data_IF_893950404263
#
_entry.id   IF_893950404263
#
_cell.length_a   1.000
_cell.length_b   1.000
_cell.length_c   1.000
_cell.angle_alpha   90.00
_cell.angle_beta   90.00
_cell.angle_gamma   90.00
#
_symmetry.space_group_name_H-M   'P 1'
#
loop_
_entity.id
_entity.type
_entity.pdbx_description
1 polymer ?
#
# COMPACT_ATOMS: atom_id res chain seq x y z
N UNK A 1 -0.84 13.05 -7.24
CA UNK A 1 -0.19 11.79 -7.31
C UNK A 1 1.16 11.61 -7.09
N UNK A 2 1.67 10.90 -5.98
CA UNK A 2 3.15 10.50 -6.04
C UNK A 2 2.90 8.94 -6.49
N UNK A 3 4.69 8.81 -6.90
CA UNK A 3 5.02 7.66 -7.78
C UNK A 3 4.31 6.31 -6.81
N UNK A 4 4.33 6.24 -5.41
CA UNK A 4 3.91 4.81 -5.00
C UNK A 4 2.27 5.06 -5.07
N UNK A 5 1.65 6.18 -4.64
CA UNK A 5 0.22 6.06 -5.05
C UNK A 5 -0.36 5.71 -6.62
N UNK A 6 0.57 6.25 -7.48
CA UNK A 6 0.33 5.49 -8.69
C UNK A 6 0.57 4.19 -8.79
N UNK A 7 1.37 3.69 -8.55
CA UNK A 7 1.59 2.60 -8.29
C UNK A 7 0.85 1.82 -7.62
N UNK A 8 0.30 1.76 -6.73
CA UNK A 8 -1.13 1.58 -5.85
C UNK A 8 -2.03 1.74 -6.68
N UNK A 9 -2.20 2.72 -6.86
CA UNK A 9 -4.16 2.62 -8.26
C UNK A 9 -3.42 1.87 -9.59
N UNK A 10 -2.88 1.42 -9.87
CA UNK A 10 -2.41 0.73 -10.92
C UNK A 10 -2.55 -0.83 -10.62
N UNK A 11 -2.35 -1.12 -9.63
CA UNK A 11 -2.45 -2.15 -9.04
C UNK A 11 -3.86 -2.77 -8.86
N UNK A 12 -4.71 -1.31 -8.28
CA UNK A 12 -6.51 -1.75 -8.15
C UNK A 12 -6.94 -1.69 -9.62
N UNK A 13 -6.23 -1.13 -10.44
CA UNK A 13 -6.89 -0.90 -11.57
C UNK A 13 -6.47 -2.50 -12.25
N UNK A 14 -5.34 -2.61 -12.66
CA UNK A 14 -4.46 -3.75 -13.46
C UNK A 14 -4.96 -5.16 -12.42
N UNK A 15 -5.18 -5.31 -11.43
CA UNK A 15 -4.81 -6.96 -10.56
C UNK A 15 -6.58 -6.73 -10.08
N UNK A 16 -6.58 -5.86 -9.48
CA UNK A 16 -7.68 -5.93 -8.69
C UNK A 16 -8.95 -5.32 -9.51
N UNK A 17 -8.93 -5.34 -10.95
CA UNK A 17 -9.56 -4.89 -11.80
C UNK A 17 -10.97 -4.07 -11.40
N UNK A 18 -10.25 -2.70 -10.65
CA UNK A 18 -10.95 -1.32 -10.29
C UNK A 18 -11.27 -0.60 -11.05
N UNK A 19 -12.30 0.50 -11.09
CA UNK A 19 -12.34 2.28 -11.29
C UNK A 19 -11.51 2.52 -10.10
N UNK A 20 -10.80 3.45 -10.52
CA UNK A 20 -10.26 4.45 -9.66
C UNK A 20 -10.44 5.77 -9.54
N UNK A 21 -10.51 6.56 -8.16
CA UNK A 21 -10.44 7.90 -8.12
C UNK A 21 -9.59 8.19 -7.57
N UNK A 22 -8.38 9.45 -7.50
CA UNK A 22 -7.16 9.73 -6.98
C UNK A 22 -7.31 11.01 -6.52
N UNK A 23 -6.74 11.06 -5.22
CA UNK A 23 -6.17 13.12 -5.19
C UNK A 23 -7.58 13.51 -4.80
N UNK A 24 -9.09 12.77 -3.77
CA UNK A 24 -10.09 13.47 -3.70
C UNK A 24 -10.28 14.46 -2.57
N UNK A 25 -10.24 15.77 -2.59
CA UNK A 25 -9.89 16.33 -1.62
C UNK A 25 -11.42 16.76 -1.20
N UNK A 26 -11.11 16.67 0.35
CA UNK A 26 -12.21 16.90 1.46
C UNK A 26 -12.70 18.24 2.06
N UNK A 27 -13.99 19.02 1.22
CA UNK A 27 -14.06 20.05 1.32
C UNK A 27 -14.64 20.35 2.89
N UNK A 28 -13.96 21.37 3.13
CA UNK A 28 -13.96 21.90 5.10
C UNK A 28 -13.94 20.24 5.98
N UNK A 29 -12.70 19.47 5.44
CA UNK A 29 -12.31 18.22 5.54
C UNK A 29 -10.79 19.05 7.07
N UNK A 30 -10.24 20.40 7.11
CA UNK A 30 -9.04 20.68 7.49
C UNK A 30 -8.01 20.42 6.19
N UNK A 31 -7.66 20.52 5.21
CA UNK A 31 -7.09 20.09 4.18
C UNK A 31 -6.65 18.26 4.23
N UNK A 32 -8.11 17.26 4.47
CA UNK A 32 -7.83 16.62 4.27
C UNK A 32 -8.28 15.96 3.08
N UNK A 33 -7.58 15.12 2.55
CA UNK A 33 -7.86 14.48 1.31
C UNK A 33 -7.57 12.61 1.33
N UNK A 34 -8.57 12.04 0.38
CA UNK A 34 -8.29 10.39 0.31
C UNK A 34 -7.33 10.20 -0.70
N UNK A 35 -6.21 9.49 -0.61
CA UNK A 35 -5.08 9.17 -1.71
C UNK A 35 -5.72 7.84 -2.86
N UNK A 36 -6.57 7.29 -2.70
CA UNK A 36 -7.10 6.73 -3.43
C UNK A 36 -8.72 6.12 -3.15
N UNK A 37 -9.96 6.06 -3.97
CA UNK A 37 -10.71 5.91 -3.84
C UNK A 37 -10.95 4.83 -5.17
N UNK A 38 -11.67 3.28 -5.28
CA UNK A 38 -11.69 2.50 -6.06
C UNK A 38 -12.83 1.45 -5.70
N UNK A 39 -13.68 1.61 -7.02
CA UNK A 39 -14.66 0.58 -6.49
C UNK A 39 -14.46 -0.68 -7.92
N UNK A 40 -14.70 -1.87 -6.81
CA UNK A 40 -14.50 -3.21 -8.06
C UNK A 40 -15.92 -3.66 -7.54
N UNK A 41 -16.82 -3.84 -9.37
CA UNK A 41 -17.81 -4.49 -9.83
C UNK A 41 -17.60 -5.82 -9.91
N UNK A 42 -18.64 -6.01 -9.27
CA UNK A 42 -18.99 -7.69 -8.57
C UNK A 42 -20.73 -8.05 -9.16
N UNK A 43 -20.52 -9.22 -9.35
CA UNK A 43 -21.93 -9.65 -10.40
C UNK A 43 -23.29 -9.33 -9.65
N UNK A 44 -23.19 -9.09 -8.39
CA UNK A 44 -24.21 -8.76 -7.67
C UNK A 44 -24.11 -7.60 -6.58
N UNK A 45 -23.00 -7.12 -5.88
CA UNK A 45 -22.71 -6.25 -5.40
C UNK A 45 -21.59 -5.49 -5.50
N UNK A 46 -21.14 -3.96 -5.51
CA UNK A 46 -20.14 -3.34 -5.28
C UNK A 46 -19.12 -3.69 -4.63
N UNK A 47 -17.74 -3.66 -4.40
CA UNK A 47 -16.51 -3.61 -3.70
C UNK A 47 -16.43 -2.48 -3.60
N UNK A 48 -16.70 -1.15 -2.28
CA UNK A 48 -15.66 0.25 -2.49
C UNK A 48 -14.62 0.20 -1.46
N UNK A 49 -13.45 0.86 -1.75
CA UNK A 49 -12.38 0.86 -1.13
C UNK A 49 -11.84 2.31 -0.87
N UNK A 50 -11.95 2.90 0.42
CA UNK A 50 -10.96 3.73 0.42
C UNK A 50 -9.47 3.29 1.01
N UNK A 51 -8.49 3.70 -0.09
CA UNK A 51 -7.16 3.64 -0.14
C UNK A 51 -6.54 4.78 0.82
N UNK A 52 -5.74 4.54 1.59
CA UNK A 52 -4.46 5.47 2.20
C UNK A 52 -3.14 4.34 2.01
N UNK A 53 -2.32 5.56 1.66
CA UNK A 53 -1.40 4.67 1.28
C UNK A 53 0.04 5.94 1.98
N UNK A 54 0.53 5.18 2.74
CA UNK A 54 1.48 5.48 3.94
C UNK A 54 3.22 4.90 3.73
N UNK A 55 3.08 4.73 2.74
CA UNK A 55 4.97 4.25 2.60
C UNK A 55 5.78 5.66 2.73
N UNK A 56 7.14 5.29 3.70
CA UNK A 56 7.58 7.04 4.16
C UNK A 56 9.21 6.06 3.05
N UNK A 57 9.85 7.11 2.32
CA UNK A 57 11.04 6.62 1.83
C UNK A 57 11.96 6.89 3.53
N UNK A 58 11.84 6.63 4.52
CA UNK A 58 12.39 7.07 6.14
C UNK A 58 13.28 6.02 6.65
N UNK A 59 14.48 6.07 7.28
CA UNK A 59 15.19 4.32 7.82
C UNK A 59 13.94 3.80 8.57
N UNK A 60 12.21 4.35 8.99
CA UNK A 60 11.82 3.48 9.48
C UNK A 60 10.62 3.17 8.31
N UNK A 61 10.76 2.34 7.11
CA UNK A 61 10.03 1.62 6.32
C UNK A 61 8.45 1.01 6.83
N UNK A 62 8.04 0.96 7.97
CA UNK A 62 6.66 0.57 8.64
C UNK A 62 6.38 1.10 10.01
N UNK A 63 5.43 1.06 10.36
CA UNK A 63 4.76 1.61 11.45
C UNK A 63 4.31 0.32 12.43
N UNK A 64 4.15 1.21 13.45
CA UNK A 64 3.87 -0.41 14.86
C UNK A 64 2.27 0.18 14.53
N UNK A 65 1.24 -1.16 15.24
CA UNK A 65 0.25 -1.24 15.24
C UNK A 65 -0.56 0.00 16.38
N UNK A 66 0.19 0.73 17.42
CA UNK A 66 -0.32 2.06 17.88
C UNK A 66 -0.19 2.77 17.13
N UNK A 67 0.17 3.32 16.19
CA UNK A 67 0.85 4.60 15.50
C UNK A 67 -0.24 4.17 14.43
N UNK A 68 -0.64 3.16 13.81
CA UNK A 68 -1.15 2.71 12.72
C UNK A 68 -3.26 2.79 13.37
N UNK A 69 -3.01 2.54 14.36
CA UNK A 69 -4.35 2.89 15.40
C UNK A 69 -4.97 4.62 14.84
N UNK A 70 -3.90 5.14 15.57
CA UNK A 70 -3.53 6.62 15.21
C UNK A 70 -3.80 7.46 14.37
N UNK A 71 -3.26 6.70 13.11
CA UNK A 71 -3.32 7.24 12.03
C UNK A 71 -4.75 6.70 11.01
N UNK A 72 -5.13 5.58 11.48
CA UNK A 72 -6.57 5.24 11.24
C UNK A 72 -7.52 6.27 11.31
N UNK A 73 -7.54 6.45 12.61
CA UNK A 73 -9.00 7.36 13.73
C UNK A 73 -8.38 8.75 12.78
N UNK A 74 -7.41 9.05 12.59
CA UNK A 74 -7.21 10.27 11.65
C UNK A 74 -8.14 9.95 10.15
N UNK A 75 -7.08 9.55 9.51
CA UNK A 75 -7.62 9.37 7.80
C UNK A 75 -9.51 8.84 7.72
N UNK A 76 -9.60 8.01 8.35
CA UNK A 76 -11.06 7.08 8.16
C UNK A 76 -12.31 7.66 8.85
N UNK A 77 -12.16 7.96 10.24
CA UNK A 77 -13.04 8.49 11.45
C UNK A 77 -12.93 10.18 11.46
N UNK A 78 -12.08 11.10 10.67
CA UNK A 78 -11.60 12.37 10.54
C UNK A 78 -11.40 13.00 12.19
N UNK A 79 -10.90 12.06 13.28
CA UNK A 79 -10.44 12.26 14.40
C UNK A 79 -9.10 13.58 14.19
N UNK A 80 -8.87 14.42 14.70
CA UNK A 80 -7.42 15.58 14.10
C UNK A 80 -6.30 14.80 14.85
N UNK A 81 -5.62 15.32 14.06
CA UNK A 81 -3.99 14.92 14.62
C UNK A 81 -3.61 15.56 15.89
N UNK A 82 -3.21 14.14 16.45
CA UNK A 82 -2.21 14.78 17.78
C UNK A 82 -1.07 15.55 17.13
N UNK A 83 -1.38 17.13 17.72
CA UNK A 83 -0.19 18.00 17.80
C UNK A 83 0.58 17.96 19.18
N UNK A 84 2.11 18.00 19.12
CA UNK A 84 2.63 17.96 20.18
C UNK A 84 2.73 19.71 20.72
N UNK A 85 1.92 20.48 20.21
CA UNK A 85 1.51 21.92 20.91
C UNK A 85 0.62 21.92 21.93
N UNK A 86 1.20 21.95 23.35
CA UNK A 86 0.55 22.22 24.18
C UNK A 86 -0.76 23.36 24.24
N UNK A 87 -1.89 23.49 23.93
CA UNK A 87 -2.28 24.14 24.17
C UNK A 87 -4.17 24.14 23.54
N UNK A 88 -5.14 24.74 24.11
CA UNK A 88 -6.34 24.86 23.91
C UNK A 88 -6.71 25.41 22.59
N UNK A 89 -6.04 25.69 22.01
CA UNK A 89 -5.81 25.62 20.29
C UNK A 89 -6.15 25.04 19.28
N UNK A 90 -5.71 23.81 19.74
CA UNK A 90 -5.33 22.52 18.60
C UNK A 90 -7.31 22.32 18.40
N UNK A 91 -7.39 21.73 17.06
CA UNK A 91 -8.31 20.87 16.61
C UNK A 91 -9.62 19.58 17.83
N UNK A 92 -8.07 19.10 18.36
CA UNK A 92 -8.94 18.00 19.20
C UNK A 92 -9.18 18.61 20.44
N UNK A 93 -8.88 19.76 21.35
CA UNK A 93 -9.00 20.55 22.44
C UNK A 93 -10.18 20.91 22.15
N UNK A 94 -10.39 21.90 21.18
CA UNK A 94 -11.62 21.79 20.49
C UNK A 94 -13.05 21.00 19.97
N UNK A 95 -12.60 19.57 20.67
CA UNK A 95 -13.29 18.37 20.15
C UNK A 95 -13.86 18.25 18.88
N UNK A 96 -13.43 19.06 17.88
CA UNK A 96 -13.09 18.63 16.51
C UNK A 96 -13.75 17.25 16.10
N UNK A 97 -14.30 16.95 15.09
CA UNK A 97 -14.47 16.10 14.34
C UNK A 97 -15.06 16.16 12.82
N UNK A 98 -14.25 15.27 12.09
CA UNK A 98 -13.82 15.58 10.62
C UNK A 98 -14.71 14.38 9.98
N UNK A 99 -15.45 13.53 10.46
CA UNK A 99 -16.23 12.42 9.83
C UNK A 99 -17.59 12.49 8.86
N UNK A 100 -18.40 13.69 9.05
CA UNK A 100 -19.25 14.42 8.51
C UNK A 100 -18.69 14.76 7.19
N UNK A 101 -17.70 15.54 7.00
CA UNK A 101 -17.28 16.12 6.04
C UNK A 101 -16.79 14.61 4.88
N UNK A 102 -15.88 13.65 5.55
CA UNK A 102 -15.82 12.77 4.94
C UNK A 102 -16.84 11.54 4.61
N UNK A 103 -17.96 11.42 5.16
CA UNK A 103 -19.19 10.93 4.80
C UNK A 103 -19.80 11.40 3.13
N UNK A 104 -20.09 13.37 3.47
CA UNK A 104 -20.45 13.91 2.35
C UNK A 104 -19.76 13.43 1.13
N UNK A 105 -18.29 12.88 0.76
CA UNK A 105 -17.77 13.03 0.44
C UNK A 105 -17.84 11.65 -0.42
N UNK A 106 -17.73 10.74 0.50
CA UNK A 106 -17.74 9.12 0.17
C UNK A 106 -19.38 9.45 -1.05
N UNK A 107 -20.34 9.84 -0.22
CA UNK A 107 -21.33 9.66 -0.84
C UNK A 107 -21.96 10.67 -1.92
N UNK A 108 -21.15 11.65 -2.39
CA UNK A 108 -20.99 12.15 -3.82
C UNK A 108 -20.63 11.47 -4.85
N UNK A 109 -19.21 10.28 -4.24
CA UNK A 109 -19.42 9.34 -5.19
C UNK A 109 -19.92 8.21 -5.06
N UNK A 110 -20.63 8.31 -4.46
CA UNK A 110 -21.75 7.20 -4.09
C UNK A 110 -21.09 5.60 -2.91
N UNK A 111 -20.34 6.42 -2.38
CA UNK A 111 -20.32 5.26 -1.06
C UNK A 111 -20.79 5.52 0.00
N UNK A 112 -21.00 4.17 0.27
CA UNK A 112 -22.08 4.32 1.62
C UNK A 112 -20.83 3.80 2.73
N UNK A 113 -20.45 4.88 3.81
CA UNK A 113 -19.31 4.76 4.43
C UNK A 113 -19.64 3.46 5.07
N UNK A 114 -20.29 2.50 5.69
CA UNK A 114 -20.89 1.60 6.38
C UNK A 114 -20.02 -0.02 5.29
N UNK A 115 -20.51 0.66 4.11
CA UNK A 115 -20.32 -0.69 2.71
C UNK A 115 -18.77 -0.38 2.38
N UNK A 116 -18.02 0.73 2.71
CA UNK A 116 -16.61 1.22 2.68
C UNK A 116 -15.85 0.11 3.02
N UNK A 117 -14.51 -0.51 2.52
CA UNK A 117 -13.25 -1.48 2.84
C UNK A 117 -12.16 -0.55 2.99
N UNK A 118 -11.85 0.15 4.12
CA UNK A 118 -10.90 0.55 4.58
C UNK A 118 -9.71 -0.04 4.27
N UNK A 119 -8.65 0.39 3.98
CA UNK A 119 -7.49 0.06 2.95
C UNK A 119 -6.11 0.63 3.44
N UNK A 120 -5.25 0.23 4.35
CA UNK A 120 -3.85 1.14 4.70
C UNK A 120 -2.77 0.31 4.07
N UNK A 121 -2.15 0.70 2.82
CA UNK A 121 -1.05 0.06 2.66
C UNK A 121 0.26 0.90 3.27
N UNK A 122 1.18 -0.10 2.93
CA UNK A 122 2.34 -0.13 3.83
C UNK A 122 3.45 -0.67 3.40
N UNK A 123 5.03 -0.30 3.44
CA UNK A 123 5.94 -1.21 2.78
C UNK A 123 5.51 -2.86 2.75
N UNK A 124 5.69 -2.64 4.14
CA UNK A 124 5.11 -4.03 4.77
C UNK A 124 4.69 -4.32 5.98
N UNK A 125 4.94 -5.13 6.64
CA UNK A 125 4.37 -5.69 8.02
C UNK A 125 5.41 -6.56 9.42
N UNK A 126 5.06 -5.93 10.22
CA UNK A 126 6.65 -6.62 11.50
C UNK A 126 5.97 -6.67 12.76
N UNK A 127 4.51 -7.02 12.19
CA UNK A 127 3.72 -7.68 13.13
C UNK A 127 2.96 -8.99 12.92
N UNK A 128 2.90 -10.36 13.78
CA UNK A 128 2.51 -11.61 13.55
C UNK A 128 0.61 -11.30 12.89
N UNK A 129 0.65 -12.42 12.69
CA UNK A 129 -1.45 -12.25 12.08
C UNK A 129 -2.25 -11.94 13.67
N UNK A 130 -1.58 -12.62 14.65
CA UNK A 130 -2.27 -12.96 15.80
C UNK A 130 -2.25 -11.48 16.19
N UNK A 131 -1.55 -10.85 16.29
CA UNK A 131 -1.77 -9.21 17.00
C UNK A 131 -2.38 -8.71 15.81
N UNK A 132 -2.17 -8.61 14.58
CA UNK A 132 -3.26 -7.74 13.32
C UNK A 132 -4.14 -8.40 13.58
N UNK A 133 -4.61 -9.24 14.11
CA UNK A 133 -6.27 -9.85 14.20
C UNK A 133 -6.77 -9.46 15.75
N UNK A 134 -6.12 -9.19 16.52
CA UNK A 134 -6.27 -8.55 17.81
C UNK A 134 -6.58 -6.95 17.71
N UNK A 135 -5.82 -6.65 16.64
CA UNK A 135 -5.68 -5.63 16.47
C UNK A 135 -6.67 -4.69 15.88
N UNK A 136 -7.07 -5.60 14.61
CA UNK A 136 -7.82 -5.29 13.60
C UNK A 136 -9.30 -5.59 14.32
N UNK A 137 -10.10 -6.48 15.61
CA UNK A 137 -11.13 -6.10 16.32
C UNK A 137 -11.12 -5.00 16.66
N UNK A 138 -10.39 -4.69 17.64
CA UNK A 138 -10.16 -3.52 17.93
C UNK A 138 -10.54 -2.11 17.61
N UNK A 139 -9.91 -2.22 16.17
CA UNK A 139 -10.35 -1.02 15.65
C UNK A 139 -11.52 -0.67 14.50
N UNK A 140 -12.23 -2.06 14.18
CA UNK A 140 -13.42 -2.56 14.03
C UNK A 140 -14.78 -1.75 15.06
N UNK A 141 -14.43 -2.33 15.71
CA UNK A 141 -15.18 -1.98 17.36
C UNK A 141 -15.25 -0.57 17.34
N UNK A 142 -13.77 -0.12 17.15
CA UNK A 142 -14.25 1.70 17.47
C UNK A 142 -14.51 2.54 16.18
N UNK A 143 -14.74 1.87 15.23
CA UNK A 143 -14.94 2.27 13.97
C UNK A 143 -16.49 2.22 13.83
N UNK A 144 -17.40 0.72 14.56
CA UNK A 144 -18.47 0.37 14.40
C UNK A 144 -18.83 -0.25 12.49
N UNK A 145 -17.59 -0.92 11.97
CA UNK A 145 -18.33 -1.53 11.28
C UNK A 145 -17.41 -2.76 11.05
N UNK A 146 -17.58 -3.64 10.14
CA UNK A 146 -16.91 -5.50 10.18
C UNK A 146 -15.86 -4.99 9.97
N UNK A 147 -15.16 -6.17 10.79
CA UNK A 147 -13.73 -6.44 11.15
C UNK A 147 -13.46 -6.78 9.10
N UNK A 148 -13.97 -7.56 8.38
CA UNK A 148 -13.04 -7.36 7.51
C UNK A 148 -13.49 -6.68 6.52
N UNK A 149 -14.19 -5.55 6.77
CA UNK A 149 -13.80 -3.91 6.16
C UNK A 149 -12.37 -3.53 6.21
N UNK A 150 -11.48 -3.97 7.62
CA UNK A 150 -10.06 -3.06 7.28
C UNK A 150 -9.25 -3.94 6.99
N UNK A 151 -8.57 -3.26 6.09
CA UNK A 151 -7.39 -3.88 5.85
C UNK A 151 -6.33 -3.90 5.46
N UNK A 152 -4.97 -4.65 5.78
CA UNK A 152 -3.64 -3.96 5.66
C UNK A 152 -3.06 -4.51 4.14
N UNK A 153 -2.68 -3.41 3.60
CA UNK A 153 -2.10 -4.29 2.42
C UNK A 153 -0.48 -3.78 2.36
N UNK A 154 0.08 -4.95 1.95
CA UNK A 154 2.24 -5.03 1.80
C UNK A 154 2.13 -4.34 0.35
N UNK A 155 3.03 -3.48 0.10
CA UNK A 155 3.33 -2.64 -0.76
C UNK A 155 4.55 -3.82 -1.60
N UNK A 156 5.31 -4.06 -0.85
CA UNK A 156 6.58 -5.05 -0.90
C UNK A 156 6.32 -6.35 -1.75
N UNK A 157 5.38 -6.85 -0.82
CA UNK A 157 5.28 -8.34 -0.84
C UNK A 157 4.09 -8.74 -1.02
N UNK A 158 2.98 -8.04 -1.75
CA UNK A 158 1.79 -8.12 -2.84
C UNK A 158 1.44 -7.05 -3.42
N UNK A 159 1.60 -5.45 -3.71
CA UNK A 159 1.24 -4.76 -4.82
C UNK A 159 2.50 -5.07 -5.70
N UNK A 160 3.91 -5.27 -5.40
CA UNK A 160 4.20 -4.92 -6.49
C UNK A 160 4.26 -6.02 -7.13
N UNK A 161 4.69 -7.56 -6.25
CA UNK A 161 4.77 -8.67 -7.20
C UNK A 161 3.21 -9.00 -8.14
N UNK A 162 2.17 -9.01 -7.46
CA UNK A 162 1.06 -9.04 -8.14
C UNK A 162 1.31 -8.12 -9.77
N UNK A 163 1.38 -6.60 -9.31
CA UNK A 163 1.29 -6.21 -10.19
C UNK A 163 2.50 -6.32 -11.50
N UNK A 164 3.65 -6.79 -10.77
CA UNK A 164 4.83 -7.75 -11.72
C UNK A 164 4.19 -8.75 -12.47
N UNK A 165 3.87 -9.59 -11.94
CA UNK A 165 2.54 -10.42 -12.43
C UNK A 165 1.96 -10.21 -13.65
N UNK A 166 1.45 -9.43 -13.62
CA UNK A 166 0.23 -8.67 -14.10
C UNK A 166 0.58 -7.83 -15.41
N UNK A 167 1.93 -7.05 -15.51
CA UNK A 167 2.17 -6.42 -16.23
C UNK A 167 3.33 -7.26 -17.29
N UNK A 168 2.55 -6.86 -18.40
CA UNK A 168 3.05 -7.66 -19.62
C UNK A 168 4.19 -6.81 -20.44
N UNK A 169 5.03 -7.31 -21.54
CA UNK A 169 5.64 -7.13 -22.05
C UNK A 169 5.48 -6.07 -23.01
N UNK A 170 4.48 -5.49 -23.34
CA UNK A 170 3.93 -4.89 -24.28
C UNK A 170 4.31 -3.47 -24.03
N UNK A 171 4.31 -2.32 -24.99
CA UNK A 171 4.09 -1.28 -25.16
C UNK A 171 3.12 -0.92 -23.75
N UNK A 172 3.39 -0.12 -23.32
CA UNK A 172 2.19 0.68 -22.42
C UNK A 172 2.71 2.24 -22.42
N UNK A 173 1.61 3.25 -22.66
CA UNK A 173 1.48 4.85 -22.86
C UNK A 173 1.58 5.20 -21.20
N UNK A 174 1.69 4.25 -20.30
CA UNK A 174 2.38 5.39 -18.89
C UNK A 174 3.21 4.66 -18.41
N UNK A 175 4.01 5.63 -18.18
CA UNK A 175 5.38 5.49 -17.77
C UNK A 175 6.44 4.25 -16.51
N UNK A 176 5.35 4.41 -15.99
CA UNK A 176 5.14 3.53 -14.69
C UNK A 176 5.06 1.83 -15.23
N UNK A 177 4.09 1.84 -15.52
CA UNK A 177 3.85 0.80 -16.01
C UNK A 177 4.92 -0.18 -17.17
N UNK A 178 5.59 1.16 -17.97
CA UNK A 178 6.42 0.77 -19.06
C UNK A 178 8.02 0.32 -18.07
N UNK A 179 7.97 1.15 -17.21
CA UNK A 179 9.49 0.85 -16.59
C UNK A 179 9.19 -0.56 -15.82
N UNK A 180 8.18 -1.02 -14.90
CA UNK A 180 8.11 -2.05 -14.49
C UNK A 180 8.32 -3.24 -15.49
N UNK A 181 7.61 -2.77 -16.88
CA UNK A 181 7.66 -4.08 -18.02
C UNK A 181 9.09 -4.20 -18.40
N UNK A 182 9.87 -3.21 -18.10
CA UNK A 182 11.48 -3.36 -18.64
C UNK A 182 12.23 -3.67 -17.41
N UNK A 183 11.96 -3.44 -16.51
CA UNK A 183 12.83 -4.47 -15.03
C UNK A 183 12.39 -5.76 -15.28
N UNK A 184 10.95 -6.28 -15.57
CA UNK A 184 10.80 -7.52 -15.62
C UNK A 184 10.83 -8.22 -16.73
N UNK A 185 11.51 -7.72 -17.78
CA UNK A 185 11.95 -7.84 -19.27
C UNK A 185 14.08 -8.50 -18.25
N UNK A 186 14.59 -7.16 -17.92
CA UNK A 186 16.01 -7.51 -17.35
C UNK A 186 16.06 -8.52 -16.66
N UNK A 187 15.03 -8.99 -15.93
CA UNK A 187 15.09 -10.16 -14.91
C UNK A 187 15.13 -11.49 -15.36
N UNK A 188 14.14 -11.41 -16.58
CA UNK A 188 14.17 -12.55 -17.63
C UNK A 188 15.70 -13.10 -18.25
N UNK A 189 16.31 -11.48 -18.50
CA UNK A 189 17.29 -12.31 -19.77
C UNK A 189 18.67 -12.12 -18.55
N UNK A 190 18.60 -11.55 -17.74
CA UNK A 190 19.51 -11.92 -16.55
C UNK A 190 19.34 -13.16 -16.08
N UNK A 191 18.23 -14.10 -15.80
CA UNK A 191 17.91 -15.57 -15.10
C UNK A 191 18.01 -16.17 -16.74
N UNK A 192 18.45 -15.83 -17.79
CA UNK A 192 18.06 -17.25 -18.90
C UNK A 192 19.64 -16.83 -18.85
N UNK A 193 20.18 -15.71 -19.04
CA UNK A 193 22.41 -15.98 -19.04
C UNK A 193 22.80 -16.71 -18.41
N UNK A 194 21.97 -16.31 -17.00
CA UNK A 194 22.63 -17.37 -15.82
C UNK A 194 22.70 -18.57 -16.08
N UNK A 195 20.93 -19.46 -16.71
CA UNK A 195 20.83 -20.79 -16.63
C UNK A 195 21.53 -21.12 -18.43
N UNK A 196 22.27 -20.19 -19.37
CA UNK A 196 22.72 -20.60 -20.22
C UNK A 196 24.01 -20.70 -20.27
N UNK A 197 25.25 -20.35 -19.17
CA UNK A 197 26.11 -20.96 -18.54
C UNK A 197 26.38 -22.18 -18.60
N UNK A 198 27.28 -23.24 -19.28
CA UNK A 198 27.28 -24.79 -19.38
C UNK A 198 28.39 -24.43 -17.88
N UNK A 199 27.73 -25.80 -17.23
CA UNK A 199 28.75 -25.96 -16.01
C UNK A 199 30.34 -26.32 -16.39
N UNK A 200 31.00 -26.04 -16.28
CA UNK A 200 32.88 -25.65 -16.27
C UNK A 200 32.99 -24.74 -17.83
N UNK A 201 32.56 -23.75 -17.71
CA UNK A 201 32.86 -23.02 -18.86
C UNK A 201 34.03 -21.67 -18.38
N UNK A 202 34.30 -22.15 -17.19
CA UNK A 202 35.29 -21.23 -16.80
C UNK A 202 34.93 -19.89 -16.50
N UNK A 203 33.98 -19.45 -16.76
CA UNK A 203 33.18 -18.01 -16.10
C UNK A 203 33.60 -18.03 -14.79
N UNK A 204 33.77 -18.64 -13.87
CA UNK A 204 34.20 -18.57 -12.42
C UNK A 204 35.75 -17.75 -12.45
N UNK A 205 36.19 -17.60 -13.01
CA UNK A 205 37.36 -16.84 -12.78
C UNK A 205 37.10 -15.35 -13.54
N UNK A 206 35.88 -15.26 -13.44
CA UNK A 206 35.45 -13.29 -14.17
C UNK A 206 34.22 -12.90 -13.11
N UNK A 207 33.68 -13.94 -12.20
CA UNK A 207 32.50 -13.53 -11.40
C UNK A 207 32.28 -14.56 -10.10
N UNK A 208 33.74 -15.27 -9.68
CA UNK A 208 33.91 -15.63 -8.43
C UNK A 208 33.11 -17.32 -8.92
N UNK A 209 33.12 -18.08 -7.15
CA UNK A 209 32.45 -18.95 -7.65
C UNK A 209 31.12 -19.09 -7.65
N UNK A 210 30.37 -20.01 -8.17
CA UNK A 210 28.87 -20.17 -7.85
C UNK A 210 28.33 -19.89 -6.48
N UNK A 211 28.99 -20.24 -5.57
CA UNK A 211 28.97 -19.57 -4.36
C UNK A 211 29.27 -18.26 -3.40
N UNK A 212 29.71 -17.45 -4.50
CA UNK A 212 30.20 -16.42 -4.43
C UNK A 212 28.88 -15.32 -5.20
N UNK A 213 28.72 -16.35 -6.40
CA UNK A 213 27.24 -15.35 -6.85
C UNK A 213 26.24 -15.94 -6.10
N UNK A 214 26.00 -16.77 -5.48
CA UNK A 214 24.56 -17.20 -4.66
C UNK A 214 24.71 -16.22 -3.05
N UNK A 215 25.91 -15.88 -3.05
CA UNK A 215 26.20 -15.10 -1.74
C UNK A 215 25.75 -13.53 -2.42
N UNK A 216 25.90 -13.13 -3.35
CA UNK A 216 25.42 -12.26 -3.92
C UNK A 216 23.51 -11.83 -3.64
N UNK A 217 23.28 -13.36 -4.31
CA UNK A 217 21.81 -13.26 -4.60
C UNK A 217 21.04 -13.80 -3.45
N UNK A 218 21.98 -14.29 -2.37
CA UNK A 218 21.33 -14.48 -0.96
C UNK A 218 21.68 -13.02 0.10
N UNK A 219 22.97 -11.93 -0.21
CA UNK A 219 22.70 -10.83 0.28
C UNK A 219 21.79 -10.13 0.78
N UNK A 220 20.49 -10.32 -0.79
CA UNK A 220 19.50 -9.76 -0.38
C UNK A 220 17.89 -10.69 0.56
N UNK A 221 18.99 -11.22 1.14
CA UNK A 221 17.86 -11.99 2.34
C UNK A 221 18.37 -12.00 3.55
N UNK A 222 19.70 -11.61 4.14
CA UNK A 222 20.53 -11.09 5.46
C UNK A 222 20.98 -9.99 5.60
N UNK A 223 20.46 -9.03 5.69
CA UNK A 223 20.93 -8.13 6.31
C UNK A 223 19.23 -7.37 6.97
N UNK A 224 19.35 -7.57 8.09
CA UNK A 224 18.37 -7.00 9.03
C UNK A 224 18.18 -7.83 10.02
N UNK A 225 19.98 -8.24 10.61
CA UNK A 225 19.61 -8.55 12.07
C UNK A 225 20.49 -7.27 12.79
N UNK A 226 20.06 -6.23 13.64
CA UNK A 226 20.55 -5.74 14.87
C UNK A 226 19.79 -4.34 14.66
#
# INVERSE_FOLDING_TARGET
MNATEHIVELYYRFVQKCFTISDVKIPNGNNRQFDLLALKPEKKNMQLFHIEIGITNDEHWTVGLDNLKKTFGYKFTGNPKEKETTGNKTDKAKGKNYLKPISDVYERYGFKYEEVFRVYCLWYFKFTNDEFSLWRKKVAKDLKVEENKIILLSFRETVLPELLKEVKTNYYDDDLLRTLSLIKQSEIQTSRAFNSIPPNSGIEKYFGTIDDVLKVAEIDTIIYDK
#
